data_IF_491896463859
#
_entry.id   IF_491896463859
#
_cell.length_a   1.000
_cell.length_b   1.000
_cell.length_c   1.000
_cell.angle_alpha   90.00
_cell.angle_beta   90.00
_cell.angle_gamma   90.00
#
_symmetry.space_group_name_H-M   'P 1'
#
loop_
_entity.id
_entity.type
_entity.pdbx_description
1 polymer ?
#
# COMPACT_ATOMS: atom_id res chain seq x y z
N UNK A 1 -0.37 -1.00 10.52
CA UNK A 1 -1.44 -1.74 11.24
C UNK A 1 -1.09 -2.49 12.53
N UNK A 2 -2.14 -1.57 13.68
CA UNK A 2 -1.64 -2.45 14.97
C UNK A 2 -2.76 -3.94 14.51
N UNK A 3 -2.21 -4.91 14.93
CA UNK A 3 -2.74 -6.11 14.89
C UNK A 3 -3.71 -6.43 16.38
N UNK A 4 -4.84 -7.11 16.34
CA UNK A 4 -5.23 -7.45 17.43
C UNK A 4 -4.54 -8.00 18.38
N UNK A 5 -5.10 -8.80 19.40
CA UNK A 5 -4.73 -10.04 20.44
C UNK A 5 -4.72 -11.04 20.27
N UNK A 6 -5.79 -11.42 19.15
CA UNK A 6 -6.58 -12.88 18.74
C UNK A 6 -5.11 -13.65 17.80
N UNK A 7 -3.50 -12.88 18.05
CA UNK A 7 -2.59 -13.99 17.47
C UNK A 7 -2.46 -14.22 15.82
N UNK A 8 -1.50 -14.53 15.16
CA UNK A 8 -0.86 -14.83 13.95
C UNK A 8 0.31 -13.94 14.00
N UNK A 9 0.65 -14.18 12.12
CA UNK A 9 1.93 -13.72 11.98
C UNK A 9 2.22 -11.89 12.31
N UNK A 10 3.03 -11.71 12.91
CA UNK A 10 3.12 -9.90 12.89
C UNK A 10 4.33 -9.55 13.53
N UNK A 11 4.86 -8.60 13.37
CA UNK A 11 6.33 -8.12 13.67
C UNK A 11 6.77 -7.10 14.30
N UNK A 12 7.66 -6.67 15.01
CA UNK A 12 7.74 -5.38 15.10
C UNK A 12 8.07 -3.90 14.45
N UNK A 13 7.17 -2.73 14.18
CA UNK A 13 8.36 -2.12 13.60
C UNK A 13 9.06 -1.29 14.54
N UNK A 14 10.39 -1.00 14.69
CA UNK A 14 11.08 0.13 15.22
C UNK A 14 11.13 0.96 15.23
N UNK A 15 10.83 1.63 13.92
CA UNK A 15 10.54 3.27 13.44
C UNK A 15 9.28 3.64 13.80
N UNK A 16 8.11 2.72 14.29
CA UNK A 16 6.85 3.04 15.13
C UNK A 16 6.35 2.58 16.35
N UNK A 17 7.48 1.68 17.16
CA UNK A 17 7.30 1.28 18.22
C UNK A 17 6.25 0.90 18.37
N UNK A 18 5.90 -0.14 17.29
CA UNK A 18 4.35 -0.69 17.31
C UNK A 18 4.47 -2.27 16.66
N UNK A 19 4.07 -3.23 16.97
CA UNK A 19 3.67 -4.67 16.34
C UNK A 19 2.54 -4.90 15.84
N UNK A 20 2.59 -5.17 14.72
CA UNK A 20 1.55 -5.59 13.75
C UNK A 20 1.96 -5.75 12.09
N UNK A 21 1.32 -5.43 11.33
CA UNK A 21 1.76 -5.59 9.69
C UNK A 21 1.63 -4.02 8.87
N UNK A 22 2.58 -4.34 7.98
CA UNK A 22 2.43 -3.21 6.80
C UNK A 22 1.72 -4.07 6.07
N UNK A 23 1.07 -2.61 5.37
CA UNK A 23 0.08 -2.71 3.93
C UNK A 23 0.44 -1.88 2.95
N UNK A 24 1.00 -2.93 2.30
CA UNK A 24 1.36 -2.23 0.92
C UNK A 24 0.40 -2.08 -0.63
N UNK A 25 0.14 -1.21 -0.93
CA UNK A 25 -0.73 -0.48 -1.55
C UNK A 25 -0.34 -0.66 -3.17
N UNK A 26 -0.62 -0.58 -4.27
CA UNK A 26 -0.39 0.44 -5.57
C UNK A 26 -1.78 0.23 -5.84
N UNK A 27 -2.10 2.03 -5.91
CA UNK A 27 -3.56 2.51 -6.38
C UNK A 27 -3.18 3.50 -7.93
N UNK A 28 -4.75 3.43 -8.59
CA UNK A 28 -4.96 4.40 -9.90
C UNK A 28 -4.90 6.11 -9.40
N UNK A 29 -5.10 6.57 -9.92
CA UNK A 29 -4.79 8.07 -10.12
C UNK A 29 -6.94 8.59 -9.16
N UNK A 30 -7.13 7.46 -9.78
CA UNK A 30 -8.91 7.07 -8.36
C UNK A 30 -8.97 6.99 -7.34
N UNK A 31 -7.87 6.19 -6.84
CA UNK A 31 -7.46 5.50 -5.64
C UNK A 31 -8.05 4.11 -5.72
N UNK A 32 -8.22 3.41 -6.67
CA UNK A 32 -8.33 2.00 -7.22
C UNK A 32 -7.40 1.09 -6.73
N UNK A 33 -7.20 -0.01 -6.07
CA UNK A 33 -6.31 -0.83 -5.54
C UNK A 33 -6.26 -1.98 -6.34
N UNK A 34 -5.08 -2.11 -7.68
CA UNK A 34 -4.40 -2.62 -8.26
C UNK A 34 -3.83 -4.20 -7.63
N UNK A 35 -2.76 -3.66 -6.80
CA UNK A 35 -2.59 -4.81 -6.14
C UNK A 35 -2.37 -4.53 -4.13
N UNK A 36 -2.31 -5.48 -4.04
CA UNK A 36 -2.13 -4.97 -2.17
C UNK A 36 -1.27 -6.40 -1.56
N UNK A 37 -0.33 -6.17 -0.70
CA UNK A 37 0.14 -7.11 0.26
C UNK A 37 -0.28 -6.52 1.61
N UNK A 38 -0.14 -7.88 2.26
CA UNK A 38 -0.14 -7.52 4.37
C UNK A 38 0.95 -8.39 4.31
N UNK A 39 2.41 -7.77 4.67
CA UNK A 39 3.40 -8.28 5.84
C UNK A 39 2.94 -8.20 7.14
N UNK A 40 4.40 -9.09 7.73
CA UNK A 40 4.62 -8.50 9.41
C UNK A 40 5.33 -7.33 9.34
N UNK A 41 5.57 -6.27 10.09
CA UNK A 41 5.48 -5.34 10.39
C UNK A 41 7.28 -4.89 10.35
N UNK A 42 7.94 -6.05 10.61
CA UNK A 42 9.53 -6.05 10.59
C UNK A 42 9.70 -6.76 9.28
N UNK A 43 9.06 -7.28 7.98
CA UNK A 43 9.57 -6.94 6.74
C UNK A 43 9.85 -5.39 6.06
N UNK A 44 10.75 -6.26 5.46
CA UNK A 44 11.49 -4.68 4.63
C UNK A 44 10.25 -3.69 3.54
N UNK A 45 10.33 -2.71 3.69
CA UNK A 45 10.05 -1.97 3.27
C UNK A 45 9.51 -2.18 1.18
N UNK A 46 10.75 -2.63 1.02
CA UNK A 46 11.31 -3.02 -0.66
C UNK A 46 10.78 -4.28 -0.84
N UNK A 47 11.16 -5.11 0.09
CA UNK A 47 10.59 -6.57 -0.36
C UNK A 47 8.82 -6.35 -0.33
N UNK A 48 8.12 -6.09 0.75
CA UNK A 48 6.38 -5.59 0.17
C UNK A 48 6.46 -5.23 -1.01
N UNK A 49 7.18 -3.74 -1.73
CA UNK A 49 6.86 -3.13 -2.84
C UNK A 49 7.18 -3.98 -3.71
N UNK A 50 7.87 -4.69 -3.82
CA UNK A 50 8.68 -5.89 -4.89
C UNK A 50 7.24 -6.38 -5.48
N UNK A 51 6.51 -7.22 -4.41
CA UNK A 51 5.63 -8.17 -4.49
C UNK A 51 4.40 -7.23 -4.95
N UNK A 52 3.80 -6.14 -4.57
CA UNK A 52 2.49 -5.57 -5.31
C UNK A 52 3.14 -4.50 -6.48
N UNK A 53 4.33 -4.56 -6.94
CA UNK A 53 4.73 -3.99 -8.19
C UNK A 53 4.95 -4.82 -9.35
N UNK A 54 4.89 -6.13 -8.73
CA UNK A 54 5.30 -6.97 -10.05
C UNK A 54 3.80 -7.83 -10.16
N UNK A 55 2.66 -8.01 -9.15
CA UNK A 55 1.28 -7.89 -9.27
C UNK A 55 0.60 -6.96 -9.94
N UNK A 56 1.18 -6.05 -9.55
CA UNK A 56 0.74 -4.26 -10.93
C UNK A 56 1.03 -4.71 -12.02
N UNK A 57 2.25 -4.90 -12.59
CA UNK A 57 2.49 -5.37 -13.66
C UNK A 57 1.88 -6.68 -14.62
N UNK A 58 1.57 -7.56 -13.92
CA UNK A 58 0.84 -8.82 -14.42
C UNK A 58 -0.18 -8.24 -15.23
N UNK A 59 -1.11 -7.49 -14.18
CA UNK A 59 -2.49 -7.02 -14.57
C UNK A 59 -2.21 -5.95 -15.23
N UNK A 60 -1.34 -4.92 -15.37
CA UNK A 60 -1.50 -3.29 -16.38
C UNK A 60 0.04 -3.56 -16.66
N UNK A 61 -0.04 -4.17 -17.88
CA UNK A 61 0.75 -4.22 -18.87
C UNK A 61 1.47 -2.99 -19.48
N UNK A 62 0.36 -1.88 -19.47
CA UNK A 62 0.20 -0.46 -20.07
C UNK A 62 1.13 0.72 -18.84
N UNK A 63 1.66 0.27 -17.89
CA UNK A 63 1.75 0.93 -16.60
C UNK A 63 3.18 1.08 -17.14
N UNK A 64 3.34 2.21 -16.84
CA UNK A 64 5.11 3.32 -17.21
C UNK A 64 5.70 3.82 -15.97
N UNK A 65 4.83 4.13 -15.40
CA UNK A 65 5.16 5.27 -13.69
C UNK A 65 4.70 4.94 -12.65
N UNK A 66 5.55 4.89 -11.93
CA UNK A 66 4.76 4.62 -10.42
C UNK A 66 5.27 5.73 -9.43
N UNK A 67 4.40 6.12 -8.36
CA UNK A 67 5.04 7.17 -7.47
C UNK A 67 5.10 6.98 -6.50
N UNK A 68 6.32 7.23 -5.53
CA UNK A 68 6.48 6.64 -4.56
C UNK A 68 7.32 7.35 -3.69
N UNK A 69 7.14 7.27 -2.65
CA UNK A 69 7.88 7.86 -1.54
C UNK A 69 9.71 7.99 -1.11
N UNK A 70 10.08 8.27 -0.73
CA UNK A 70 11.52 8.41 -0.08
C UNK A 70 12.05 7.63 0.38
N UNK A 71 11.21 6.71 1.03
CA UNK A 71 11.75 5.24 1.29
C UNK A 71 11.57 4.31 0.72
N UNK A 72 11.46 4.55 -0.48
CA UNK A 72 11.25 3.32 -1.16
C UNK A 72 12.53 3.77 -2.44
N UNK A 73 13.37 4.64 -2.44
CA UNK A 73 14.43 4.61 -3.36
C UNK A 73 16.03 4.13 -2.68
N UNK A 74 15.54 3.39 -1.56
CA UNK A 74 16.45 2.37 -0.76
C UNK A 74 17.04 0.93 -1.78
N UNK A 75 18.25 0.28 -1.54
CA UNK A 75 18.39 -0.55 -2.17
C UNK A 75 18.13 -0.69 -3.19
N UNK A 76 18.17 0.12 -4.14
CA UNK A 76 18.09 0.01 -5.77
C UNK A 76 17.15 -0.36 -6.19
N UNK A 77 15.95 -0.66 -5.48
CA UNK A 77 14.39 -0.65 -5.84
C UNK A 77 13.84 0.47 -7.00
N UNK A 78 14.05 1.28 -7.49
CA UNK A 78 14.15 1.73 -8.87
C UNK A 78 14.84 1.71 -9.74
N UNK A 79 15.85 1.40 -9.83
CA UNK A 79 16.92 0.24 -10.92
C UNK A 79 16.50 -1.01 -10.81
N UNK A 80 16.31 -1.65 -10.62
CA UNK A 80 15.62 -2.91 -10.47
C UNK A 80 14.21 -3.10 -11.00
N UNK A 81 12.96 -2.50 -10.75
CA UNK A 81 11.90 -2.14 -11.04
C UNK A 81 11.90 -1.83 -12.61
N UNK A 82 13.03 -0.91 -13.13
CA UNK A 82 13.12 -0.29 -13.90
C UNK A 82 14.00 -1.16 -14.99
N UNK A 83 15.04 -2.30 -14.80
CA UNK A 83 15.49 -3.18 -15.39
C UNK A 83 14.79 -4.32 -15.45
N UNK A 84 13.87 -4.95 -14.96
CA UNK A 84 13.19 -5.85 -15.05
C UNK A 84 11.68 -5.79 -15.57
N UNK A 85 11.31 -4.75 -15.36
CA UNK A 85 9.72 -4.88 -15.79
C UNK A 85 9.47 -3.33 -16.55
N UNK A 86 10.55 -2.87 -16.76
CA UNK A 86 10.12 -1.53 -17.57
C UNK A 86 9.77 -0.31 -16.96
N UNK A 87 9.29 -0.52 -15.47
CA UNK A 87 8.08 0.73 -14.77
C UNK A 87 9.25 1.69 -14.45
N UNK A 88 9.58 2.93 -14.89
CA UNK A 88 9.65 4.25 -13.80
C UNK A 88 9.46 4.07 -12.66
N UNK A 89 9.88 4.20 -11.08
CA UNK A 89 9.90 5.12 -9.92
C UNK A 89 10.23 5.98 -10.12
N UNK A 90 9.07 7.25 -9.61
CA UNK A 90 9.36 8.42 -9.62
C UNK A 90 8.99 8.46 -7.95
N UNK A 91 10.22 8.85 -7.40
CA UNK A 91 10.38 9.41 -5.68
C UNK A 91 9.60 10.83 -5.71
N UNK A 92 8.95 10.53 -5.01
CA UNK A 92 8.15 12.00 -4.74
C UNK A 92 8.62 12.56 -3.30
N UNK A 93 9.45 13.95 -3.38
CA UNK A 93 10.35 14.01 -2.15
C UNK A 93 9.31 15.18 -1.83
N UNK A 94 9.63 15.72 -0.46
CA UNK A 94 8.98 16.48 0.15
C UNK A 94 10.49 17.51 0.08
N UNK A 95 10.17 18.82 -0.48
CA UNK A 95 10.66 20.17 -0.61
C UNK A 95 11.04 21.31 0.38
N UNK A 96 9.86 21.00 0.89
CA UNK A 96 9.25 22.44 1.72
C UNK A 96 9.26 22.44 3.41
N UNK A 97 9.68 22.96 4.22
CA UNK A 97 9.69 23.02 5.31
C UNK A 97 7.74 23.10 5.82
N UNK A 98 7.02 22.40 6.34
CA UNK A 98 5.34 22.69 6.02
C UNK A 98 4.59 21.83 5.64
N UNK A 99 3.55 21.89 5.18
CA UNK A 99 2.50 21.30 4.66
C UNK A 99 2.33 21.26 3.55
N UNK A 100 2.54 20.61 2.50
CA UNK A 100 2.86 20.41 1.36
C UNK A 100 1.82 19.59 0.35
N UNK A 101 1.09 19.66 -0.04
CA UNK A 101 -0.16 18.67 -0.76
C UNK A 101 1.24 18.01 -2.26
N UNK A 102 1.86 16.54 -1.70
CA UNK A 102 2.59 16.42 -2.73
C UNK A 102 1.83 15.63 -3.81
N UNK A 103 2.16 15.89 -4.92
CA UNK A 103 1.43 15.21 -6.05
C UNK A 103 1.05 14.02 -6.26
N UNK A 104 0.22 13.08 -6.64
CA UNK A 104 -0.27 11.98 -6.71
C UNK A 104 0.12 11.12 -5.54
N UNK A 105 1.05 11.54 -4.41
CA UNK A 105 1.17 10.82 -3.19
C UNK A 105 -0.21 10.72 -2.29
N UNK A 106 -0.95 11.68 -2.16
CA UNK A 106 -2.11 12.06 -1.90
C UNK A 106 -3.40 10.90 -1.26
N UNK A 107 -2.87 10.41 -2.56
CA UNK A 107 -3.96 9.47 -3.15
C UNK A 107 -4.23 8.20 -2.45
N UNK A 108 -2.21 7.62 -2.08
CA UNK A 108 -2.53 6.32 -1.37
C UNK A 108 -3.03 6.82 0.28
N UNK A 109 -2.63 8.00 0.61
CA UNK A 109 -3.25 8.01 1.83
C UNK A 109 -4.43 8.60 2.11
N UNK A 110 -5.24 9.04 1.27
CA UNK A 110 -6.76 8.66 1.00
C UNK A 110 -7.09 8.07 0.88
N UNK A 111 -6.82 6.83 -0.17
CA UNK A 111 -6.93 5.60 -0.44
C UNK A 111 -7.06 4.58 1.18
N UNK A 112 -6.00 4.99 1.87
CA UNK A 112 -5.75 4.04 3.37
C UNK A 112 -7.54 5.14 4.55
N UNK A 113 -6.83 6.20 3.83
CA UNK A 113 -8.23 7.03 5.47
C UNK A 113 -9.84 6.06 4.70
N UNK A 114 -10.15 5.87 3.68
CA UNK A 114 -11.11 5.30 2.98
C UNK A 114 -11.15 4.11 3.65
N UNK A 115 -10.10 3.31 3.75
CA UNK A 115 -10.10 1.85 4.26
C UNK A 115 -10.12 1.86 5.72
N UNK A 116 -9.72 2.67 6.47
CA UNK A 116 -9.95 3.02 7.52
C UNK A 116 -11.41 3.51 8.27
N UNK A 117 -12.53 4.09 7.41
CA UNK A 117 -13.69 4.02 7.66
C UNK A 117 -14.25 2.85 8.04
N UNK A 118 -13.62 1.47 7.97
CA UNK A 118 -14.54 0.30 7.74
C UNK A 118 -13.81 -0.05 9.13
N UNK A 119 -14.49 -0.32 9.93
CA UNK A 119 -14.60 -0.56 11.35
C UNK A 119 -13.51 -1.77 11.48
N UNK A 120 -13.80 -2.90 10.42
CA UNK A 120 -12.71 -4.04 10.85
C UNK A 120 -11.62 -3.74 9.75
N UNK A 121 -11.41 -2.80 9.50
CA UNK A 121 -10.29 -2.39 8.72
C UNK A 121 -9.30 -0.91 9.78
N UNK A 122 -9.68 -0.74 10.10
CA UNK A 122 -8.90 0.48 11.64
C UNK A 122 -8.10 -0.22 12.16
N UNK A 123 -8.20 -1.55 12.05
CA UNK A 123 -7.06 -2.33 13.03
C UNK A 123 -7.16 -3.61 12.04
N UNK A 124 -5.54 -4.63 12.13
CA UNK A 124 -5.67 -6.20 11.81
C UNK A 124 -6.34 -6.71 12.99
N UNK A 125 -7.58 -7.42 12.42
CA UNK A 125 -7.95 -8.66 13.54
C UNK A 125 -7.96 -9.98 12.77
N UNK A 126 -7.58 -10.28 11.58
CA UNK A 126 -6.89 -11.59 10.67
C UNK A 126 -6.12 -12.21 11.46
N UNK A 127 -5.96 -13.45 11.78
CA UNK A 127 -4.74 -14.40 12.30
C UNK A 127 -3.85 -14.17 10.85
N UNK A 128 -4.36 -14.60 9.76
CA UNK A 128 -3.73 -14.95 8.49
C UNK A 128 -3.52 -13.45 7.39
N UNK A 129 -2.37 -13.42 6.72
CA UNK A 129 -2.06 -12.29 6.22
C UNK A 129 -3.05 -11.99 5.02
N UNK A 130 -3.02 -13.01 4.34
CA UNK A 130 -3.74 -13.50 3.04
C UNK A 130 -5.34 -13.16 3.40
N UNK A 131 -6.00 -13.20 5.13
CA UNK A 131 -6.84 -13.25 5.22
C UNK A 131 -7.46 -11.67 5.37
N UNK A 132 -6.21 -11.39 5.87
CA UNK A 132 -6.60 -9.23 5.92
C UNK A 132 -6.41 -8.76 4.51
N UNK A 133 -5.61 -9.55 3.69
CA UNK A 133 -5.51 -8.80 2.19
C UNK A 133 -7.30 -9.01 1.92
N UNK A 134 -7.57 -10.45 1.70
CA UNK A 134 -9.08 -9.98 1.24
C UNK A 134 -10.10 -9.13 1.96
N UNK A 135 -10.13 -9.08 3.37
CA UNK A 135 -10.39 -8.05 4.27
C UNK A 135 -10.35 -6.76 3.34
N UNK A 136 -9.34 -6.41 2.74
CA UNK A 136 -9.42 -4.99 1.96
C UNK A 136 -9.82 -4.81 0.55
N UNK A 137 -9.51 -6.26 -0.12
CA UNK A 137 -10.53 -5.88 -1.21
C UNK A 137 -12.10 -5.96 -0.66
N UNK A 138 -12.58 -6.49 0.34
CA UNK A 138 -14.40 -6.59 0.36
C UNK A 138 -14.21 -4.94 0.68
N UNK A 139 -13.26 -4.23 1.45
CA UNK A 139 -13.41 -3.09 1.69
C UNK A 139 -13.46 -1.91 0.44
N UNK A 140 -13.00 -2.32 -0.35
CA UNK A 140 -12.10 -1.69 -1.58
C UNK A 140 -13.69 -1.94 -2.47
N UNK A 141 -14.34 -2.86 -3.14
CA UNK A 141 -15.44 -3.42 -3.23
C UNK A 141 -16.81 -3.00 -2.83
N UNK A 142 -16.98 -2.72 -1.65
CA UNK A 142 -17.89 -2.28 -1.37
C UNK A 142 -17.80 -0.49 -1.60
N UNK A 143 -16.47 -0.02 -1.80
CA UNK A 143 -16.29 1.48 -2.00
C UNK A 143 -16.94 1.52 -3.85
N UNK A 144 -16.23 0.59 -4.17
CA UNK A 144 -16.69 1.01 -6.23
C UNK A 144 -18.03 0.61 -5.74
N UNK A 145 -18.97 -0.37 -5.77
CA UNK A 145 -20.58 -0.82 -5.42
C UNK A 145 -21.05 1.24 -5.26
N UNK A 146 -20.35 1.26 -4.21
CA UNK A 146 -21.25 2.61 -3.47
C UNK A 146 -20.92 3.88 -4.56
N UNK A 147 -19.76 3.91 -5.22
CA UNK A 147 -19.74 5.04 -6.00
C UNK A 147 -20.71 4.83 -7.34
N UNK A 148 -21.32 3.39 -7.86
CA UNK A 148 -22.00 3.11 -8.80
C UNK A 148 -23.26 3.49 -8.46
N UNK A 149 -24.06 3.62 -7.33
CA UNK A 149 -25.12 3.18 -6.65
C UNK A 149 -25.45 5.16 -6.48
N UNK A 150 -24.53 6.30 -6.33
CA UNK A 150 -24.44 7.43 -6.14
C UNK A 150 -24.68 8.08 -7.96
N UNK A 151 -26.02 8.69 -7.82
CA UNK A 151 -26.66 8.84 -9.04
C UNK A 151 -26.71 10.61 -8.50
#
# INVERSE_FOLDING_TARGET
VKTSASGGTSGYDAGKKTVGRKRFIVVDTLGLIWALAVTPADEAEQDGACLVIHETHEQATSLKTIYADSAYNRKGLPKWVRQTLGIQIEIVRKIARGFEVLPKRWIVERTFAWLNHDRRLSKDYERRTDSAEAMMHLGQIRRMLARLTVN
#
